data_IF_867293694742
#
_entry.id   IF_867293694742
#
_cell.length_a   1.000
_cell.length_b   1.000
_cell.length_c   1.000
_cell.angle_alpha   90.00
_cell.angle_beta   90.00
_cell.angle_gamma   90.00
#
_symmetry.space_group_name_H-M   'P 1'
#
loop_
_entity.id
_entity.type
_entity.pdbx_description
1 polymer ?
#
# COMPACT_ATOMS: atom_id res chain seq x y z
N UNK A 1 23.17 -13.74 56.52
CA UNK A 1 23.88 -13.62 55.65
C UNK A 1 22.67 -13.78 54.23
N UNK A 2 22.14 -11.97 53.93
CA UNK A 2 21.20 -12.59 52.70
C UNK A 2 21.84 -12.36 51.29
N UNK A 3 21.97 -13.47 50.66
CA UNK A 3 22.50 -13.08 48.98
C UNK A 3 20.96 -12.33 48.59
N UNK A 4 21.07 -11.07 48.41
CA UNK A 4 19.85 -10.62 47.20
C UNK A 4 19.82 -11.49 45.31
N UNK A 5 19.29 -12.17 45.29
CA UNK A 5 19.24 -12.50 43.26
C UNK A 5 18.82 -11.37 43.20
N UNK A 6 19.24 -10.50 42.39
CA UNK A 6 18.90 -9.55 41.47
C UNK A 6 18.27 -9.71 40.06
N UNK A 7 16.72 -9.66 40.70
CA UNK A 7 15.87 -10.15 39.49
C UNK A 7 16.30 -9.82 37.55
N UNK A 8 16.76 -10.05 36.83
CA UNK A 8 16.61 -9.81 35.35
C UNK A 8 15.45 -10.09 34.95
N UNK A 9 14.77 -9.13 34.90
CA UNK A 9 13.20 -9.17 33.86
C UNK A 9 12.99 -7.75 33.87
N UNK A 10 12.51 -6.99 32.73
CA UNK A 10 11.73 -5.65 32.15
C UNK A 10 12.72 -4.91 32.03
N UNK A 11 13.11 -4.89 30.92
CA UNK A 11 13.81 -3.88 30.00
C UNK A 11 13.11 -4.26 28.25
N UNK A 12 12.57 -4.81 28.08
CA UNK A 12 12.40 -4.88 26.65
C UNK A 12 10.23 -4.09 26.59
N UNK A 13 10.74 -2.37 26.35
CA UNK A 13 9.88 -1.76 25.50
C UNK A 13 10.26 -0.58 25.52
N UNK A 14 11.64 -0.55 25.07
CA UNK A 14 12.27 0.21 24.09
C UNK A 14 11.38 -0.16 22.79
N UNK A 15 10.20 0.94 22.89
CA UNK A 15 9.37 1.29 21.58
C UNK A 15 10.57 1.42 20.45
N UNK A 16 9.91 0.16 20.09
CA UNK A 16 10.24 -0.11 18.02
C UNK A 16 9.71 1.25 17.71
N UNK A 17 10.65 1.67 16.72
CA UNK A 17 9.80 2.80 15.97
C UNK A 17 8.84 2.31 15.12
N UNK A 18 7.84 3.08 14.81
CA UNK A 18 6.82 3.03 14.14
C UNK A 18 7.32 2.69 12.74
N UNK A 19 7.50 1.38 12.63
CA UNK A 19 8.05 1.25 11.43
C UNK A 19 7.20 1.01 10.24
N UNK A 20 7.01 1.88 9.37
CA UNK A 20 6.15 2.07 8.24
C UNK A 20 6.01 0.69 8.30
N UNK A 21 4.70 0.40 8.12
CA UNK A 21 4.01 -1.31 7.57
C UNK A 21 3.76 -1.52 6.63
N UNK A 22 2.67 -0.92 6.01
CA UNK A 22 2.92 -0.27 4.50
C UNK A 22 3.84 0.53 3.72
N UNK A 23 4.62 -0.25 2.91
CA UNK A 23 6.13 0.63 2.69
C UNK A 23 6.29 0.99 1.21
N UNK A 24 6.02 2.17 0.66
CA UNK A 24 5.64 2.56 -0.89
C UNK A 24 7.16 1.86 -1.45
N UNK A 25 7.15 0.80 -2.54
CA UNK A 25 8.51 0.66 -3.68
C UNK A 25 8.47 1.15 -4.71
N UNK A 26 8.96 2.01 -5.24
CA UNK A 26 8.79 2.85 -6.74
C UNK A 26 9.59 2.21 -7.81
N UNK A 27 9.47 1.10 -8.52
CA UNK A 27 10.01 0.29 -9.73
C UNK A 27 9.89 1.47 -10.89
N UNK A 28 10.98 1.89 -11.92
CA UNK A 28 10.96 2.50 -12.82
C UNK A 28 10.43 2.03 -14.04
N UNK A 29 9.05 2.68 -14.55
CA UNK A 29 8.27 2.72 -15.44
C UNK A 29 9.32 2.29 -16.49
N UNK A 30 9.37 1.59 -17.56
CA UNK A 30 9.82 2.01 -19.04
C UNK A 30 8.99 2.63 -19.98
N UNK A 31 7.82 2.36 -20.31
CA UNK A 31 7.09 2.98 -21.18
C UNK A 31 7.03 4.28 -20.59
N UNK A 32 6.66 5.56 -22.08
CA UNK A 32 6.66 6.67 -21.99
C UNK A 32 4.94 7.16 -21.10
N UNK A 33 4.07 6.36 -21.59
CA UNK A 33 2.50 6.23 -20.76
C UNK A 33 3.09 5.64 -19.40
N UNK A 34 3.89 4.66 -18.77
CA UNK A 34 4.44 4.04 -18.10
C UNK A 34 4.93 5.34 -16.87
N UNK A 35 5.93 6.07 -17.65
CA UNK A 35 6.53 6.97 -16.54
C UNK A 35 5.43 7.99 -16.33
N UNK A 36 4.35 8.40 -17.60
CA UNK A 36 3.66 9.31 -17.52
C UNK A 36 2.67 9.28 -15.24
N UNK A 37 2.03 7.55 -15.74
CA UNK A 37 1.87 7.18 -14.56
C UNK A 37 1.98 7.00 -13.82
N UNK A 38 3.36 7.00 -13.50
CA UNK A 38 4.86 6.63 -12.03
C UNK A 38 4.29 8.48 -11.66
N UNK A 39 4.55 9.06 -12.29
CA UNK A 39 4.54 10.36 -12.05
C UNK A 39 3.15 10.72 -11.32
N UNK A 40 2.45 10.25 -11.90
CA UNK A 40 0.81 10.36 -11.63
C UNK A 40 0.44 10.27 -10.40
N UNK A 41 1.05 9.04 -9.95
CA UNK A 41 0.81 8.99 -8.84
C UNK A 41 1.87 8.93 -6.93
N UNK A 42 3.42 9.35 -7.57
CA UNK A 42 4.20 9.76 -7.22
C UNK A 42 4.11 11.25 -6.45
N UNK A 43 3.47 11.87 -7.47
CA UNK A 43 3.16 13.26 -7.17
C UNK A 43 1.78 13.58 -6.39
N UNK A 44 1.30 12.52 -6.01
CA UNK A 44 0.33 12.64 -5.79
C UNK A 44 0.54 13.15 -4.12
N UNK A 45 0.12 13.88 -3.41
CA UNK A 45 0.44 14.05 -1.84
C UNK A 45 -1.11 13.22 -1.25
N UNK A 46 -2.13 13.27 -1.69
CA UNK A 46 -3.28 12.69 -1.02
C UNK A 46 -2.91 10.95 -0.58
N UNK A 47 -2.06 10.54 -2.14
CA UNK A 47 -1.67 9.18 -1.51
C UNK A 47 -0.63 8.88 -0.79
N UNK A 48 0.35 9.71 -0.50
CA UNK A 48 1.26 10.16 0.93
C UNK A 48 0.30 10.18 1.89
N UNK A 49 -0.76 11.22 2.16
CA UNK A 49 -1.61 11.35 3.27
C UNK A 49 -1.99 9.76 3.36
N UNK A 50 -2.91 8.98 2.37
CA UNK A 50 -3.77 7.85 2.52
C UNK A 50 -2.52 6.22 3.00
N UNK A 51 -1.16 6.48 2.80
CA UNK A 51 -0.45 5.28 3.27
C UNK A 51 0.02 6.00 4.68
N UNK A 52 0.15 6.99 5.29
CA UNK A 52 0.30 7.33 6.18
C UNK A 52 -0.96 7.19 7.67
N UNK A 53 -1.87 7.48 7.17
CA UNK A 53 -3.45 7.07 7.65
C UNK A 53 -2.95 5.69 7.89
N UNK A 54 -3.08 4.77 6.99
CA UNK A 54 -3.16 3.51 7.20
C UNK A 54 -2.21 2.78 7.92
N UNK A 55 -0.82 3.29 7.95
CA UNK A 55 0.64 3.03 8.42
C UNK A 55 -0.09 3.79 10.13
N UNK A 56 -0.91 4.51 10.58
CA UNK A 56 -1.20 5.25 11.63
C UNK A 56 -2.57 4.62 12.28
N UNK A 57 -2.74 3.72 11.61
CA UNK A 57 -4.28 3.06 12.23
C UNK A 57 -4.17 1.91 12.10
N UNK A 58 -3.90 0.97 11.46
CA UNK A 58 -3.43 -0.52 11.49
C UNK A 58 -2.03 -1.19 12.19
N UNK A 59 -1.77 -2.20 12.97
CA UNK A 59 -1.00 -2.08 13.26
C UNK A 59 -0.60 -3.93 12.16
N UNK A 60 0.54 -4.14 11.63
CA UNK A 60 0.50 -5.32 10.79
C UNK A 60 1.76 -5.72 11.72
N UNK A 61 1.87 -7.57 11.55
CA UNK A 61 2.28 -8.41 11.66
C UNK A 61 3.95 -8.14 11.57
N UNK A 62 4.10 -7.67 10.17
CA UNK A 62 5.32 -7.50 9.57
C UNK A 62 4.82 -6.20 8.20
N UNK A 63 6.14 -5.73 7.99
CA UNK A 63 6.20 -4.84 6.82
C UNK A 63 5.71 -5.90 5.46
N UNK A 64 4.43 -4.67 4.83
CA UNK A 64 4.03 -4.95 3.84
C UNK A 64 4.58 -4.38 2.87
N UNK A 65 5.35 -4.72 1.55
CA UNK A 65 5.61 -4.09 0.65
C UNK A 65 4.21 -3.53 -0.27
N UNK A 66 4.40 -2.53 -0.76
CA UNK A 66 3.51 -1.58 -1.94
C UNK A 66 4.28 -1.30 -2.91
N UNK A 67 3.77 -1.79 -3.78
CA UNK A 67 4.49 -2.05 -4.98
C UNK A 67 4.51 -1.35 -5.92
N UNK A 68 5.00 -0.38 -6.79
CA UNK A 68 4.31 0.55 -8.16
C UNK A 68 5.05 0.10 -9.11
N UNK A 69 5.04 -0.75 -10.11
CA UNK A 69 5.42 -1.38 -11.50
C UNK A 69 4.84 -1.15 -12.73
N UNK A 70 5.75 -1.44 -13.59
CA UNK A 70 4.63 -1.58 -15.22
C UNK A 70 4.91 -3.50 -15.35
N UNK A 71 3.97 -3.59 -14.80
CA UNK A 71 3.71 -4.77 -15.06
C UNK A 71 3.13 -5.93 -16.07
N UNK A 72 2.67 -5.34 -17.36
CA UNK A 72 1.97 -5.87 -18.10
C UNK A 72 0.92 -6.05 -17.91
N UNK A 73 -0.09 -5.49 -16.97
CA UNK A 73 -1.45 -6.26 -16.62
C UNK A 73 -2.16 -4.92 -16.20
N UNK A 74 -3.36 -4.61 -16.86
CA UNK A 74 -4.25 -3.55 -16.22
C UNK A 74 -4.82 -4.31 -15.00
N UNK A 75 -4.03 -4.10 -13.61
CA UNK A 75 -4.31 -4.94 -12.55
C UNK A 75 -4.02 -3.68 -11.32
N UNK A 76 -4.29 -4.38 -10.29
CA UNK A 76 -3.75 -4.48 -8.53
C UNK A 76 -4.21 -5.86 -8.12
N UNK A 77 -2.92 -6.26 -7.31
CA UNK A 77 -3.47 -7.31 -6.47
C UNK A 77 -2.67 -7.24 -4.74
N UNK A 78 -3.60 -7.93 -3.98
CA UNK A 78 -2.06 -8.08 -2.92
C UNK A 78 -2.08 -9.93 -3.30
N UNK A 79 -0.55 -10.31 -2.81
CA UNK A 79 0.09 -11.60 -3.09
C UNK A 79 0.34 -12.29 -1.61
N UNK A 80 -0.58 -13.00 -1.30
CA UNK A 80 -0.25 -14.02 0.42
C UNK A 80 1.38 -14.12 0.62
N UNK A 81 1.57 -15.17 -0.19
CA UNK A 81 3.05 -15.80 -0.09
C UNK A 81 3.90 -14.52 -0.11
N UNK A 82 3.64 -13.47 -0.77
CA UNK A 82 4.93 -12.59 -0.67
C UNK A 82 4.41 -10.98 0.24
N UNK A 83 3.48 -11.43 0.98
CA UNK A 83 2.73 -10.56 1.91
C UNK A 83 2.97 -8.74 1.38
N UNK A 84 2.46 -8.83 -0.04
CA UNK A 84 2.67 -7.38 -1.01
C UNK A 84 1.76 -6.87 -2.07
N UNK A 85 1.09 -5.91 -1.67
CA UNK A 85 0.38 -5.06 -2.63
C UNK A 85 1.01 -4.89 -3.86
N UNK A 86 0.84 -5.01 -5.03
CA UNK A 86 0.88 -4.38 -6.44
C UNK A 86 0.08 -3.42 -7.07
N UNK A 87 0.54 -2.60 -7.18
CA UNK A 87 -0.21 -1.66 -8.10
C UNK A 87 0.51 -1.07 -9.74
N UNK A 88 0.03 -1.96 -10.81
CA UNK A 88 0.20 -1.72 -11.57
C UNK A 88 0.08 -0.20 -12.78
N UNK A 89 1.58 0.67 -12.99
CA UNK A 89 1.41 1.39 -14.21
C UNK A 89 0.11 1.26 -15.20
N UNK A 90 0.21 0.07 -15.74
CA UNK A 90 -1.23 -0.22 -16.89
C UNK A 90 -2.37 0.18 -16.37
N UNK A 91 -2.82 -0.20 -14.86
CA UNK A 91 -4.25 0.24 -14.43
C UNK A 91 -4.40 1.81 -14.71
N UNK A 92 -3.06 2.43 -14.09
CA UNK A 92 -3.15 3.68 -13.94
C UNK A 92 -3.05 4.14 -15.55
N UNK A 93 -2.30 3.56 -16.50
CA UNK A 93 -2.21 4.28 -17.95
C UNK A 93 -3.91 4.14 -18.86
N UNK A 94 -4.57 2.78 -18.19
CA UNK A 94 -5.93 2.39 -18.72
C UNK A 94 -6.81 3.47 -18.01
N UNK A 95 -7.15 3.67 -16.48
CA UNK A 95 -8.18 4.24 -16.16
C UNK A 95 -8.12 5.90 -16.72
N UNK A 96 -6.72 6.53 -16.76
CA UNK A 96 -6.72 8.11 -17.28
C UNK A 96 -7.33 8.07 -18.59
N UNK A 97 -6.54 6.89 -19.59
CA UNK A 97 -7.22 6.93 -20.71
C UNK A 97 -8.82 6.78 -20.96
N UNK A 98 -9.94 5.88 -19.57
CA UNK A 98 -10.94 5.65 -20.01
C UNK A 98 -11.65 7.16 -19.83
N UNK A 99 -11.11 7.66 -18.34
CA UNK A 99 -11.77 8.72 -17.86
C UNK A 99 -11.61 10.28 -19.10
N UNK A 100 -10.42 9.60 -19.25
CA UNK A 100 -10.16 11.49 -20.89
C UNK A 100 -11.30 11.25 -22.18
N UNK A 101 -10.97 9.74 -22.18
CA UNK A 101 -12.02 9.27 -23.40
C UNK A 101 -13.66 9.17 -23.16
N UNK A 102 -14.17 9.17 -21.78
CA UNK A 102 -15.53 9.39 -21.29
C UNK A 102 -15.63 11.00 -20.99
N UNK A 103 -14.80 12.36 -20.95
CA UNK A 103 -14.80 13.52 -21.08
C UNK A 103 -15.29 14.04 -19.76
N UNK A 104 -14.39 13.15 -18.60
CA UNK A 104 -14.74 13.31 -17.44
C UNK A 104 -13.93 14.62 -16.68
N UNK A 105 -14.74 15.23 -15.73
CA UNK A 105 -13.85 16.46 -15.72
C UNK A 105 -12.54 16.06 -14.50
N UNK A 106 -11.37 16.30 -15.10
CA UNK A 106 -10.28 16.42 -13.95
C UNK A 106 -9.75 14.85 -14.17
N UNK A 107 -9.57 13.98 -15.18
CA UNK A 107 -9.53 12.66 -15.32
C UNK A 107 -8.38 12.64 -14.87
N UNK A 108 -7.35 13.18 -14.71
CA UNK A 108 -5.98 12.65 -13.67
C UNK A 108 -6.33 13.15 -12.23
N UNK A 109 -7.34 13.42 -11.83
CA UNK A 109 -7.67 13.45 -10.25
C UNK A 109 -8.72 12.29 -9.99
N UNK A 110 -9.83 11.65 -10.87
CA UNK A 110 -10.39 10.55 -11.20
C UNK A 110 -9.78 9.46 -10.97
N UNK A 111 -8.64 9.67 -11.99
CA UNK A 111 -7.50 8.34 -12.16
C UNK A 111 -6.89 7.60 -10.65
N UNK A 112 -6.65 8.91 -9.84
CA UNK A 112 -5.94 9.31 -8.55
C UNK A 112 -7.01 8.42 -7.52
N UNK A 113 -7.73 8.99 -7.07
CA UNK A 113 -9.42 8.86 -6.66
C UNK A 113 -9.24 6.90 -6.78
N UNK A 114 -9.53 6.90 -8.20
CA UNK A 114 -10.23 5.28 -8.29
C UNK A 114 -8.78 4.18 -7.62
N UNK A 115 -7.35 4.90 -8.18
CA UNK A 115 -6.70 3.99 -8.38
C UNK A 115 -6.38 3.99 -6.24
N UNK A 116 -6.23 5.16 -5.57
CA UNK A 116 -6.93 5.29 -3.87
C UNK A 116 -8.03 4.17 -3.47
N UNK A 117 -8.80 3.90 -3.79
CA UNK A 117 -10.02 2.83 -3.99
C UNK A 117 -9.87 1.51 -3.93
N UNK A 118 -9.08 1.51 -5.32
CA UNK A 118 -8.48 0.16 -5.87
C UNK A 118 -7.16 -0.29 -4.60
N UNK A 119 -6.28 0.45 -4.19
CA UNK A 119 -5.49 0.26 -3.06
C UNK A 119 -5.74 -0.27 -1.98
N UNK A 120 -7.35 0.62 -1.03
CA UNK A 120 -7.80 -0.20 -0.27
C UNK A 120 -8.77 -1.00 -0.13
N UNK A 121 -8.92 -1.32 -1.52
CA UNK A 121 -9.82 -2.81 -1.72
C UNK A 121 -8.35 -3.76 -1.73
N UNK A 122 -7.82 -3.25 -2.17
CA UNK A 122 -6.29 -4.26 -2.02
C UNK A 122 -5.60 -4.65 -0.76
N UNK A 123 -6.08 -3.56 -0.11
CA UNK A 123 -5.77 -3.74 1.54
C UNK A 123 -6.53 -4.32 2.77
N UNK A 124 -8.07 -4.31 2.02
CA UNK A 124 -8.84 -5.58 2.80
C UNK A 124 -8.09 -7.06 2.55
N UNK A 125 -7.93 -7.35 1.41
CA UNK A 125 -7.11 -8.65 1.21
C UNK A 125 -5.76 -8.93 2.34
N UNK A 126 -4.95 -7.61 2.39
CA UNK A 126 -3.88 -7.76 3.18
C UNK A 126 -4.35 -7.79 4.57
N UNK A 127 -4.92 -6.90 5.18
CA UNK A 127 -5.70 -7.03 6.83
C UNK A 127 -6.11 -8.36 6.59
N UNK A 128 -7.13 -8.65 6.00
CA UNK A 128 -7.39 -10.44 6.47
C UNK A 128 -6.21 -11.74 6.43
N UNK A 129 -5.58 -11.38 5.21
CA UNK A 129 -4.65 -12.01 5.62
C UNK A 129 -3.52 -12.12 6.58
N UNK A 130 -3.31 -10.58 6.59
CA UNK A 130 -1.71 -10.14 7.93
C UNK A 130 -2.50 -10.72 9.39
N UNK A 131 -3.69 -10.49 9.67
CA UNK A 131 -4.61 -10.65 10.41
C UNK A 131 -5.51 -11.75 11.37
N UNK A 132 -5.13 -12.68 10.09
CA UNK A 132 -5.92 -14.15 10.13
C UNK A 132 -7.37 -13.52 10.54
N UNK A 133 -8.25 -12.73 9.74
CA UNK A 133 -9.39 -12.41 10.03
C UNK A 133 -10.60 -13.43 9.12
N UNK A 134 -11.19 -13.61 9.86
CA UNK A 134 -12.63 -14.52 8.83
C UNK A 134 -13.12 -13.89 7.98
N UNK A 135 -13.23 -13.78 6.37
CA UNK A 135 -13.31 -13.18 4.88
C UNK A 135 -15.32 -13.83 5.07
N UNK A 136 -16.04 -14.15 6.14
CA UNK A 136 -17.40 -14.70 5.98
C UNK A 136 -18.28 -13.25 6.08
N UNK A 137 -19.12 -12.91 4.96
CA UNK A 137 -20.58 -12.23 5.17
C UNK A 137 -21.35 -13.08 5.87
N UNK A 138 -22.39 -12.65 6.73
CA UNK A 138 -23.54 -13.23 7.25
C UNK A 138 -24.36 -13.37 6.08
#
# INVERSE_FOLDING_TARGET
MRARLISLVCLVFLQSPASAQLVPSWQNAVSADGKAAQQLIQSDPAHDELVRYINSTYRFPRKVPLIYTEAGKINAWYQGNSHSITVSYDLVVFLRKFFRAKGVANPDQRTRETVAFILLHEMGHALIHELDLPAVGR
#
